data_IF_161955330094
#
_entry.id   IF_161955330094
#
_cell.length_a   1.000
_cell.length_b   1.000
_cell.length_c   1.000
_cell.angle_alpha   90.00
_cell.angle_beta   90.00
_cell.angle_gamma   90.00
#
_symmetry.space_group_name_H-M   'P 1'
#
loop_
_entity.id
_entity.type
_entity.pdbx_description
1 polymer ?
#
# COMPACT_ATOMS: atom_id res chain seq x y z
N UNK A 1 23.32 -87.93 -0.47
CA UNK A 1 23.73 -87.02 -2.20
C UNK A 1 22.71 -86.38 -2.50
N UNK A 2 22.69 -84.90 -3.18
CA UNK A 2 24.33 -83.78 -2.72
C UNK A 2 23.49 -82.54 -2.53
N UNK A 3 24.42 -81.62 -1.75
CA UNK A 3 24.23 -80.13 -1.97
C UNK A 3 24.24 -79.79 -3.00
N UNK A 4 23.55 -78.40 -3.47
CA UNK A 4 24.40 -77.18 -3.91
C UNK A 4 23.55 -76.19 -3.87
N UNK A 5 24.07 -75.42 -3.16
CA UNK A 5 23.40 -74.06 -2.74
C UNK A 5 23.71 -73.28 -4.51
N UNK A 6 22.94 -72.31 -4.98
CA UNK A 6 22.82 -71.18 -5.58
C UNK A 6 22.03 -69.97 -5.58
N UNK A 7 23.10 -68.66 -5.16
CA UNK A 7 22.38 -67.57 -4.56
C UNK A 7 22.75 -66.38 -6.19
N UNK A 8 21.38 -66.12 -7.04
CA UNK A 8 22.07 -64.89 -7.26
C UNK A 8 20.93 -63.81 -7.83
N UNK A 9 20.29 -63.20 -7.41
CA UNK A 9 20.95 -61.59 -7.85
C UNK A 9 19.17 -61.15 -8.52
N UNK A 10 18.25 -60.63 -8.39
CA UNK A 10 17.57 -59.97 -8.80
C UNK A 10 18.32 -58.41 -9.08
N UNK A 11 18.08 -58.44 -10.47
CA UNK A 11 18.53 -56.96 -10.90
C UNK A 11 17.04 -56.17 -11.07
N UNK A 12 17.03 -55.33 -10.16
CA UNK A 12 15.89 -54.21 -10.46
C UNK A 12 16.51 -52.83 -11.16
N UNK A 13 15.77 -53.49 -12.57
CA UNK A 13 16.61 -51.94 -13.39
C UNK A 13 16.04 -50.49 -12.99
N UNK A 14 16.81 -49.61 -12.18
CA UNK A 14 16.07 -48.10 -12.33
C UNK A 14 15.82 -47.56 -13.58
N UNK A 15 14.89 -47.20 -13.83
CA UNK A 15 14.59 -46.22 -14.94
C UNK A 15 14.83 -44.95 -14.31
N UNK A 16 15.99 -44.49 -14.87
CA UNK A 16 16.71 -43.09 -14.90
C UNK A 16 15.83 -42.39 -15.24
N UNK A 17 14.62 -41.94 -16.07
CA UNK A 17 14.33 -41.06 -16.53
C UNK A 17 15.29 -39.72 -16.52
N UNK A 18 16.33 -39.45 -17.14
CA UNK A 18 16.70 -38.01 -16.88
C UNK A 18 15.96 -36.96 -17.47
N UNK A 19 15.45 -36.44 -17.24
CA UNK A 19 14.22 -35.50 -17.33
C UNK A 19 15.46 -34.09 -18.09
N UNK A 20 15.80 -34.32 -19.12
CA UNK A 20 16.21 -33.25 -19.50
C UNK A 20 15.87 -32.03 -19.49
N UNK A 21 16.02 -30.56 -18.57
CA UNK A 21 15.37 -29.49 -18.45
C UNK A 21 16.10 -29.13 -19.94
N UNK A 22 14.41 -28.87 -20.70
CA UNK A 22 15.25 -27.82 -22.09
C UNK A 22 14.99 -26.50 -21.32
N UNK A 23 15.52 -25.64 -21.63
CA UNK A 23 15.85 -24.18 -20.99
C UNK A 23 14.64 -22.95 -21.51
N UNK A 24 14.06 -23.64 -22.21
CA UNK A 24 12.45 -22.80 -22.82
C UNK A 24 11.27 -23.40 -21.66
N UNK A 25 11.14 -22.01 -20.54
CA UNK A 25 10.27 -22.46 -19.36
C UNK A 25 8.99 -22.08 -20.04
N UNK A 26 8.10 -22.79 -20.23
CA UNK A 26 7.16 -23.06 -20.98
C UNK A 26 5.64 -22.30 -19.43
N UNK A 27 6.07 -21.86 -18.60
CA UNK A 27 5.70 -21.66 -17.16
C UNK A 27 5.04 -19.93 -16.99
N UNK A 28 5.22 -18.85 -18.19
CA UNK A 28 4.48 -17.73 -18.51
C UNK A 28 3.77 -17.41 -19.46
N UNK A 29 2.43 -18.62 -19.71
CA UNK A 29 1.89 -18.65 -20.35
C UNK A 29 0.24 -18.01 -19.87
N UNK A 30 0.19 -17.90 -18.17
CA UNK A 30 -1.18 -17.11 -18.16
C UNK A 30 -1.53 -15.96 -17.78
N UNK A 31 -0.42 -15.30 -17.69
CA UNK A 31 0.06 -13.89 -16.84
C UNK A 31 -0.34 -12.49 -17.82
N UNK A 32 -0.76 -13.12 -19.29
CA UNK A 32 -0.17 -12.29 -20.55
C UNK A 32 -1.53 -12.64 -21.50
N UNK A 33 -2.61 -11.32 -21.40
CA UNK A 33 -3.93 -11.71 -22.61
C UNK A 33 -3.60 -11.96 -23.91
N UNK A 34 -1.93 -12.15 -24.14
CA UNK A 34 -1.63 -12.42 -25.52
C UNK A 34 -1.25 -14.00 -26.05
N UNK A 35 -2.05 -14.32 -27.02
CA UNK A 35 -1.76 -15.35 -27.64
C UNK A 35 -0.33 -15.41 -28.28
N UNK A 36 0.57 -14.50 -28.25
CA UNK A 36 2.04 -14.93 -28.89
C UNK A 36 3.14 -15.17 -27.39
N UNK A 37 3.43 -16.58 -27.68
CA UNK A 37 4.52 -16.92 -27.10
C UNK A 37 6.18 -16.32 -27.11
N UNK A 38 5.99 -15.15 -26.53
CA UNK A 38 7.24 -14.32 -26.11
C UNK A 38 7.74 -14.50 -25.29
N UNK A 39 9.16 -15.35 -25.09
CA UNK A 39 10.22 -15.56 -24.34
C UNK A 39 10.14 -14.31 -23.50
N UNK A 40 11.40 -15.07 -21.98
CA UNK A 40 10.74 -13.88 -20.96
C UNK A 40 11.73 -12.56 -21.19
N UNK A 41 12.84 -13.08 -22.57
CA UNK A 41 14.01 -11.87 -22.66
C UNK A 41 12.98 -10.83 -23.34
N UNK A 42 11.87 -11.13 -24.20
CA UNK A 42 11.34 -10.29 -24.86
C UNK A 42 10.11 -9.50 -24.13
N UNK A 43 9.84 -10.20 -23.21
CA UNK A 43 8.86 -9.67 -21.82
C UNK A 43 9.31 -8.06 -21.26
N UNK A 44 10.52 -8.88 -20.89
CA UNK A 44 11.84 -7.94 -19.77
C UNK A 44 12.24 -7.11 -21.15
N UNK A 45 12.03 -6.97 -22.06
CA UNK A 45 12.27 -5.69 -23.16
C UNK A 45 11.06 -4.82 -23.08
N UNK A 46 9.68 -5.34 -23.50
CA UNK A 46 8.78 -5.02 -23.10
C UNK A 46 8.72 -4.17 -21.87
N UNK A 47 8.90 -5.05 -20.73
CA UNK A 47 8.91 -3.77 -19.28
C UNK A 47 9.82 -2.53 -19.13
N UNK A 48 11.46 -2.77 -19.69
CA UNK A 48 12.40 -1.76 -19.84
C UNK A 48 11.29 -1.02 -20.66
N UNK A 49 11.17 -0.77 -21.82
CA UNK A 49 10.67 0.24 -22.52
C UNK A 49 8.93 0.80 -21.57
N UNK A 50 8.41 -0.17 -21.57
CA UNK A 50 6.95 0.58 -20.99
C UNK A 50 7.49 1.35 -19.54
N UNK A 51 8.29 0.94 -18.33
CA UNK A 51 8.75 1.62 -17.84
C UNK A 51 9.82 2.61 -17.33
N UNK A 52 10.22 2.64 -18.85
CA UNK A 52 12.36 3.44 -19.10
C UNK A 52 12.82 3.06 -18.08
N UNK A 53 13.34 1.22 -17.56
CA UNK A 53 14.62 0.64 -17.21
C UNK A 53 15.52 0.58 -17.48
N UNK A 54 16.58 1.49 -17.09
CA UNK A 54 18.15 1.62 -17.76
C UNK A 54 19.11 0.68 -16.82
N UNK A 55 19.58 -0.21 -17.23
CA UNK A 55 20.61 -0.71 -16.22
C UNK A 55 21.84 0.00 -16.08
N UNK A 56 22.70 -0.07 -15.37
CA UNK A 56 23.98 0.52 -15.45
C UNK A 56 25.25 -0.13 -16.26
N UNK A 57 25.20 -1.53 -16.19
CA UNK A 57 25.64 -2.18 -16.02
C UNK A 57 25.49 -3.38 -16.62
N UNK A 58 25.84 -4.54 -17.04
CA UNK A 58 25.43 -5.90 -18.58
C UNK A 58 25.22 -6.88 -16.55
N UNK A 59 25.53 -7.03 -15.76
CA UNK A 59 25.54 -7.42 -14.17
C UNK A 59 24.49 -6.96 -13.80
N UNK A 60 24.17 -6.05 -13.62
CA UNK A 60 22.68 -5.73 -13.17
C UNK A 60 21.53 -5.90 -13.83
N UNK A 61 21.61 -5.38 -14.97
CA UNK A 61 20.90 -5.93 -16.24
C UNK A 61 20.57 -7.85 -15.91
N UNK A 62 21.49 -8.38 -15.94
CA UNK A 62 21.16 -10.18 -15.82
C UNK A 62 20.63 -10.74 -14.39
N UNK A 63 20.79 -9.98 -13.07
CA UNK A 63 20.24 -9.67 -12.28
C UNK A 63 18.98 -9.09 -12.10
N UNK A 64 18.63 -8.21 -12.36
CA UNK A 64 17.31 -7.61 -12.76
C UNK A 64 16.30 -8.66 -13.33
N UNK A 65 16.87 -9.23 -14.68
CA UNK A 65 15.98 -10.03 -15.70
C UNK A 65 15.55 -11.39 -14.89
N UNK A 66 16.73 -11.69 -14.25
CA UNK A 66 16.27 -13.51 -13.43
C UNK A 66 15.29 -12.39 -12.22
N UNK A 67 15.55 -11.22 -11.22
CA UNK A 67 14.65 -11.18 -10.31
C UNK A 67 13.23 -10.61 -11.44
N UNK A 68 13.11 -10.54 -12.42
CA UNK A 68 11.78 -10.25 -13.47
C UNK A 68 11.18 -11.78 -13.98
N UNK A 69 12.02 -13.08 -13.71
CA UNK A 69 11.40 -13.53 -14.36
C UNK A 69 10.95 -14.44 -13.00
N UNK A 70 11.56 -14.50 -11.71
CA UNK A 70 10.92 -14.40 -10.57
C UNK A 70 9.56 -13.76 -9.95
N UNK A 71 9.21 -12.92 -10.53
CA UNK A 71 8.63 -11.87 -10.16
C UNK A 71 7.29 -12.43 -11.28
N UNK A 72 7.39 -12.62 -12.79
CA UNK A 72 6.61 -13.81 -13.41
C UNK A 72 5.87 -14.62 -12.78
N UNK A 73 6.39 -15.28 -12.50
CA UNK A 73 6.04 -16.85 -11.58
C UNK A 73 5.43 -16.49 -10.38
N UNK A 74 5.71 -15.52 -9.79
CA UNK A 74 4.96 -14.94 -8.71
C UNK A 74 3.55 -14.14 -9.02
N UNK A 75 3.25 -13.63 -9.90
CA UNK A 75 2.33 -13.29 -10.57
C UNK A 75 1.41 -13.74 -10.83
N UNK A 76 2.13 -15.01 -11.69
CA UNK A 76 1.38 -16.54 -12.07
C UNK A 76 0.43 -16.77 -10.69
N UNK A 77 1.15 -17.15 -9.72
CA UNK A 77 0.72 -18.14 -8.42
C UNK A 77 -0.19 -17.02 -7.66
N UNK A 78 0.12 -15.51 -8.03
CA UNK A 78 -1.08 -14.68 -6.92
C UNK A 78 -2.40 -14.99 -7.88
N UNK A 79 -2.21 -14.80 -9.56
CA UNK A 79 -3.50 -14.90 -10.35
C UNK A 79 -4.49 -16.22 -9.75
N UNK A 80 -3.64 -17.61 -9.34
CA UNK A 80 -4.17 -18.56 -9.01
C UNK A 80 -5.03 -18.75 -7.40
N UNK A 81 -4.04 -17.95 -6.89
CA UNK A 81 -4.81 -17.35 -5.35
C UNK A 81 -5.37 -16.27 -4.99
N UNK A 82 -5.79 -15.57 -6.32
CA UNK A 82 -7.08 -14.65 -6.18
C UNK A 82 -7.18 -13.95 -7.33
N UNK A 83 -8.24 -15.07 -7.79
CA UNK A 83 -8.91 -15.59 -9.02
C UNK A 83 -9.54 -14.32 -8.95
N UNK A 84 -10.32 -13.06 -8.76
CA UNK A 84 -11.11 -12.14 -8.74
C UNK A 84 -10.11 -11.18 -8.84
N UNK A 85 -9.13 -10.45 -8.51
CA UNK A 85 -8.02 -9.84 -9.62
C UNK A 85 -7.12 -10.30 -10.34
N UNK A 86 -6.78 -8.88 -11.41
CA UNK A 86 -5.61 -9.54 -12.36
C UNK A 86 -4.78 -8.79 -11.56
N UNK A 87 -3.17 -10.18 -11.86
CA UNK A 87 -1.99 -10.11 -11.47
C UNK A 87 -1.31 -10.15 -12.67
N UNK A 88 0.08 -9.39 -12.32
CA UNK A 88 0.70 -9.27 -13.88
C UNK A 88 2.05 -8.50 -13.92
N UNK A 89 2.76 -7.91 -14.77
CA UNK A 89 3.75 -7.01 -14.38
C UNK A 89 3.78 -5.88 -14.02
N UNK A 90 3.91 -5.34 -13.17
CA UNK A 90 3.94 -3.95 -12.69
C UNK A 90 5.29 -3.67 -12.86
N UNK A 91 5.51 -2.01 -12.32
CA UNK A 91 7.13 -1.13 -12.41
C UNK A 91 8.10 -1.99 -11.42
N UNK A 92 7.36 -2.71 -10.69
CA UNK A 92 8.03 -3.47 -9.72
C UNK A 92 8.27 -4.57 -9.91
N UNK A 93 8.09 -5.14 -11.19
CA UNK A 93 8.57 -6.67 -11.67
C UNK A 93 10.02 -6.95 -11.53
N UNK A 94 10.67 -5.77 -11.87
CA UNK A 94 12.35 -6.09 -11.42
C UNK A 94 12.57 -6.06 -10.05
N UNK A 95 12.04 -6.37 -8.61
CA UNK A 95 12.42 -5.92 -7.54
C UNK A 95 12.53 -7.39 -6.87
N UNK A 96 13.03 -7.45 -5.85
CA UNK A 96 12.92 -8.69 -5.09
C UNK A 96 12.35 -8.04 -4.03
N UNK A 97 11.50 -9.07 -3.28
CA UNK A 97 10.33 -8.79 -2.04
C UNK A 97 10.99 -8.19 -1.08
N UNK A 98 12.49 -7.73 -1.09
CA UNK A 98 13.09 -7.74 0.29
C UNK A 98 13.18 -5.69 -0.13
N UNK A 99 13.88 -5.55 -1.57
CA UNK A 99 13.88 -4.26 -2.35
C UNK A 99 12.74 -3.71 -2.21
N UNK A 100 11.71 -3.96 -2.32
CA UNK A 100 10.10 -3.96 -2.43
C UNK A 100 9.90 -3.06 -1.17
N UNK A 101 9.65 -3.68 -0.28
CA UNK A 101 9.47 -3.66 1.37
C UNK A 101 10.56 -2.45 1.68
N UNK A 102 11.98 -2.45 1.79
CA UNK A 102 12.61 -1.48 2.04
C UNK A 102 12.18 0.23 1.46
N UNK A 103 12.15 -0.08 0.26
CA UNK A 103 12.07 1.47 -0.62
C UNK A 103 10.79 1.55 -0.56
N UNK A 104 9.32 1.13 -0.90
CA UNK A 104 7.79 0.95 -1.32
C UNK A 104 7.39 1.21 0.01
N UNK A 105 7.59 0.35 1.17
CA UNK A 105 6.73 0.05 2.34
C UNK A 105 7.76 0.80 3.52
N UNK A 106 6.79 1.12 4.49
CA UNK A 106 7.31 2.31 5.19
C UNK A 106 6.21 2.62 6.48
N UNK A 107 5.38 1.08 6.88
CA UNK A 107 4.89 1.39 7.96
C UNK A 107 5.23 0.72 8.92
N UNK A 108 5.66 1.27 9.62
CA UNK A 108 6.31 0.55 11.28
C UNK A 108 5.36 1.22 12.64
N UNK A 109 5.52 0.71 13.91
CA UNK A 109 5.25 0.74 14.65
C UNK A 109 6.03 0.98 15.85
N UNK A 110 5.93 2.37 15.63
CA UNK A 110 6.45 3.26 16.70
C UNK A 110 6.13 2.50 18.31
N UNK A 111 6.48 2.60 19.07
CA UNK A 111 5.46 2.99 20.51
C UNK A 111 5.40 3.70 21.03
N UNK A 112 3.92 5.01 20.51
CA UNK A 112 3.73 5.89 21.28
C UNK A 112 3.64 6.14 22.53
N UNK A 113 4.29 7.44 23.11
CA UNK A 113 3.86 7.41 24.77
C UNK A 113 2.23 8.21 24.72
N UNK A 114 1.15 8.69 23.90
CA UNK A 114 -0.12 8.68 23.92
C UNK A 114 -1.03 7.13 23.25
N UNK A 115 -2.20 7.29 24.18
CA UNK A 115 -3.51 6.25 23.71
C UNK A 115 -4.15 7.45 22.58
N UNK A 116 -4.28 6.95 21.13
CA UNK A 116 -5.33 7.43 20.67
C UNK A 116 -6.72 7.10 20.83
N UNK A 117 -7.17 8.40 21.29
CA UNK A 117 -8.31 8.19 21.19
C UNK A 117 -9.44 7.23 20.68
N UNK A 118 -10.46 6.37 20.96
CA UNK A 118 -11.65 5.30 20.20
C UNK A 118 -12.71 6.22 19.87
N UNK A 119 -12.81 6.15 18.06
CA UNK A 119 -13.70 6.61 17.08
C UNK A 119 -15.06 6.56 17.57
N UNK A 120 -16.02 7.81 18.41
CA UNK A 120 -17.49 7.34 18.87
C UNK A 120 -18.19 6.37 18.09
N UNK A 121 -19.08 5.39 18.25
CA UNK A 121 -19.85 4.74 17.78
C UNK A 121 -20.81 5.34 17.34
N UNK A 122 -20.74 5.32 15.74
CA UNK A 122 -21.75 5.83 15.04
C UNK A 122 -22.97 4.75 14.36
N UNK A 123 -24.34 5.54 14.13
CA UNK A 123 -25.24 4.89 13.18
C UNK A 123 -24.75 3.68 12.23
N UNK A 124 -25.34 2.76 12.26
CA UNK A 124 -24.29 2.14 11.04
C UNK A 124 -25.54 1.67 9.98
N UNK A 125 -27.41 2.15 10.55
CA UNK A 125 -28.21 1.82 9.42
C UNK A 125 -27.97 2.78 9.03
N UNK A 126 -28.81 2.63 7.60
CA UNK A 126 -28.71 2.92 5.66
C UNK A 126 -27.49 3.86 5.22
N UNK A 127 -26.27 3.28 5.81
CA UNK A 127 -25.46 3.40 5.01
C UNK A 127 -25.60 3.05 3.36
N UNK A 128 -25.20 4.16 2.63
CA UNK A 128 -25.10 3.70 0.93
C UNK A 128 -24.74 2.14 0.69
N UNK A 129 -25.20 1.44 -0.41
CA UNK A 129 -24.60 0.54 -0.65
C UNK A 129 -23.30 0.46 -1.26
N UNK A 130 -22.99 1.65 -1.58
CA UNK A 130 -21.75 1.83 -2.60
C UNK A 130 -21.29 3.30 -2.25
N UNK A 131 -20.24 4.20 -2.28
CA UNK A 131 -19.77 4.94 -1.84
C UNK A 131 -18.44 5.70 -1.98
N UNK A 132 -18.15 6.63 -2.78
CA UNK A 132 -16.60 7.31 -2.94
C UNK A 132 -16.71 8.99 -3.18
N UNK A 133 -15.43 8.74 -2.46
CA UNK A 133 -15.24 10.08 -2.10
C UNK A 133 -14.73 10.84 -3.04
N UNK A 134 -14.28 10.30 -4.15
CA UNK A 134 -13.94 10.46 -5.57
C UNK A 134 -14.70 11.55 -6.26
N UNK A 135 -15.84 11.01 -6.11
CA UNK A 135 -17.28 11.22 -6.95
C UNK A 135 -17.50 12.48 -6.47
N UNK A 136 -17.56 12.69 -4.87
CA UNK A 136 -17.73 13.47 -4.06
C UNK A 136 -16.59 14.86 -3.78
N UNK A 137 -15.89 14.72 -4.53
CA UNK A 137 -14.62 16.17 -4.60
C UNK A 137 -13.70 15.93 -3.66
N UNK A 138 -13.61 15.29 -2.59
CA UNK A 138 -12.56 14.67 -1.06
C UNK A 138 -11.57 14.56 -1.21
N UNK A 139 -10.97 14.11 -2.41
CA UNK A 139 -9.53 12.84 -2.58
C UNK A 139 -8.89 13.77 -3.99
N UNK A 140 -8.11 14.13 -3.48
CA UNK A 140 -6.70 14.66 -4.49
C UNK A 140 -6.26 13.53 -5.29
N UNK A 141 -5.55 13.97 -6.44
CA UNK A 141 -5.21 13.23 -7.39
C UNK A 141 -3.79 12.32 -6.74
N UNK A 142 -3.66 10.63 -7.37
CA UNK A 142 -3.06 10.02 -6.98
C UNK A 142 -1.48 10.59 -6.93
N UNK A 143 -0.07 10.77 -5.88
CA UNK A 143 0.80 11.25 -5.36
C UNK A 143 2.01 9.60 -6.11
N UNK A 144 3.23 10.15 -5.64
CA UNK A 144 4.33 9.10 -5.72
C UNK A 144 5.09 9.40 -4.80
N UNK A 145 5.48 8.35 -3.52
CA UNK A 145 6.40 8.05 -2.45
C UNK A 145 7.79 8.05 -3.43
N UNK A 146 7.69 7.42 -4.81
CA UNK A 146 9.28 7.33 -5.30
C UNK A 146 10.09 6.10 -4.66
N UNK A 147 10.84 6.05 -3.96
CA UNK A 147 12.08 5.25 -3.51
C UNK A 147 12.44 6.21 -1.82
N UNK A 148 11.55 6.20 -1.34
CA UNK A 148 11.22 6.50 0.03
C UNK A 148 10.10 6.04 0.85
N UNK A 149 10.34 5.82 2.08
CA UNK A 149 9.22 4.75 2.83
C UNK A 149 8.60 5.84 3.48
N UNK A 150 7.81 6.96 2.57
CA UNK A 150 6.94 7.57 3.57
C UNK A 150 5.31 7.32 3.44
N UNK A 151 4.92 5.72 2.87
CA UNK A 151 3.44 5.46 2.57
C UNK A 151 2.82 6.44 4.03
N UNK A 152 3.40 6.48 5.12
CA UNK A 152 2.56 6.95 6.37
C UNK A 152 2.27 8.50 6.21
N UNK A 153 3.03 8.98 5.71
CA UNK A 153 2.92 10.07 5.53
C UNK A 153 1.64 10.81 4.39
N UNK A 154 1.68 10.10 3.32
CA UNK A 154 0.65 9.96 2.53
C UNK A 154 -0.66 9.67 3.10
N UNK A 155 -0.69 8.74 3.41
CA UNK A 155 -1.66 8.01 4.25
C UNK A 155 -2.55 9.34 4.92
N UNK A 156 -1.99 9.96 5.60
CA UNK A 156 -1.87 10.80 6.95
C UNK A 156 -2.56 12.36 6.39
N UNK A 157 -2.18 12.73 4.98
CA UNK A 157 -2.08 13.86 4.36
C UNK A 157 -2.84 13.85 4.00
N UNK A 158 -3.57 12.62 2.96
CA UNK A 158 -4.86 12.08 2.81
C UNK A 158 -6.21 12.07 2.94
N UNK A 159 -6.13 11.60 4.48
CA UNK A 159 -7.05 11.78 5.45
C UNK A 159 -7.29 13.34 5.97
N UNK A 160 -6.63 13.95 5.95
CA UNK A 160 -6.55 15.67 6.45
C UNK A 160 -6.89 16.52 5.56
N UNK A 161 -6.53 16.09 4.32
CA UNK A 161 -6.76 16.80 2.66
C UNK A 161 -8.32 16.83 2.63
N UNK A 162 -9.09 15.08 2.77
CA UNK A 162 -10.36 14.80 2.70
C UNK A 162 -11.13 15.29 4.16
N UNK A 163 -10.71 15.34 5.09
CA UNK A 163 -11.01 15.92 6.28
C UNK A 163 -11.73 17.90 6.31
N UNK A 164 -10.54 18.16 5.76
CA UNK A 164 -10.24 20.05 5.09
C UNK A 164 -11.47 20.26 4.35
N UNK A 165 -11.51 19.70 3.34
CA UNK A 165 -11.87 19.71 2.08
C UNK A 165 -14.00 19.39 2.47
N UNK A 166 -14.38 18.68 3.72
CA UNK A 166 -15.67 18.16 4.29
C UNK A 166 -16.09 19.52 5.08
N UNK A 167 -14.73 19.97 5.47
CA UNK A 167 -14.95 21.61 6.58
C UNK A 167 -15.05 22.85 5.84
N UNK A 168 -14.52 22.64 4.99
CA UNK A 168 -14.48 24.07 4.12
C UNK A 168 -14.75 24.04 2.32
N UNK A 169 -15.16 23.07 2.56
CA UNK A 169 -15.61 22.79 0.61
C UNK A 169 -14.03 22.91 -0.40
N UNK A 170 -13.19 23.25 0.67
CA UNK A 170 -12.21 23.67 -0.70
C UNK A 170 -10.81 22.21 -0.48
N UNK A 171 -11.08 21.51 -1.88
CA UNK A 171 -9.76 20.47 -1.78
C UNK A 171 -8.25 21.01 -1.97
N UNK A 172 -7.54 20.98 -1.05
CA UNK A 172 -6.10 21.21 -1.29
C UNK A 172 -5.02 20.03 -1.24
N UNK A 173 -4.21 20.07 -1.88
CA UNK A 173 -2.82 19.29 -1.62
C UNK A 173 -2.16 20.01 -0.55
N UNK A 174 -2.05 18.66 0.44
CA UNK A 174 -1.10 19.10 1.38
C UNK A 174 0.66 18.32 1.48
N UNK A 175 1.21 18.85 2.30
CA UNK A 175 2.50 18.47 2.20
C UNK A 175 3.09 17.02 3.09
N UNK A 176 3.66 16.40 2.01
CA UNK A 176 4.36 15.15 2.71
C UNK A 176 5.41 15.56 3.35
N UNK A 177 6.35 16.04 2.39
CA UNK A 177 7.58 16.64 3.09
C UNK A 177 7.62 17.07 4.45
N UNK A 178 6.83 18.15 4.59
CA UNK A 178 6.70 18.62 6.07
C UNK A 178 6.47 17.44 7.07
N UNK A 179 5.54 16.58 6.89
CA UNK A 179 5.97 14.83 7.85
C UNK A 179 7.26 14.26 7.75
N UNK A 180 7.46 14.12 6.48
CA UNK A 180 8.83 13.45 6.34
C UNK A 180 10.29 14.15 7.41
N UNK A 181 9.90 15.40 7.23
CA UNK A 181 11.40 16.12 7.83
C UNK A 181 11.20 16.62 9.45
N UNK A 182 10.15 16.61 9.78
CA UNK A 182 9.72 17.51 10.80
C UNK A 182 9.20 16.63 12.00
N UNK A 183 8.40 15.75 11.34
CA UNK A 183 8.03 14.47 12.83
C UNK A 183 8.74 13.61 13.23
N UNK A 184 9.71 13.91 13.52
CA UNK A 184 11.17 13.06 13.99
C UNK A 184 11.71 14.26 14.74
N UNK A 185 11.93 15.91 14.38
CA UNK A 185 12.65 16.97 14.97
C UNK A 185 12.19 16.81 16.43
N UNK A 186 13.70 16.77 17.54
CA UNK A 186 13.46 17.50 18.40
C UNK A 186 13.56 18.81 18.69
N UNK A 187 12.49 19.44 18.52
CA UNK A 187 12.38 21.04 18.82
C UNK A 187 12.04 21.14 20.09
N UNK A 188 12.80 22.04 20.64
CA UNK A 188 12.99 22.44 22.53
C UNK A 188 11.97 22.93 23.24
N UNK A 189 10.68 22.17 22.86
CA UNK A 189 9.56 22.68 23.71
C UNK A 189 8.28 21.33 23.86
N UNK A 190 8.65 20.32 22.97
CA UNK A 190 7.44 19.53 22.38
C UNK A 190 8.26 18.23 22.10
N UNK A 191 8.79 17.24 23.52
CA UNK A 191 9.62 16.29 23.40
C UNK A 191 8.70 15.34 22.72
N UNK A 192 8.12 14.84 21.46
CA UNK A 192 7.14 13.53 21.50
C UNK A 192 7.55 12.16 21.29
N UNK A 193 9.49 12.44 20.99
CA UNK A 193 10.38 11.36 20.79
C UNK A 193 10.84 11.49 22.13
N UNK A 194 11.29 10.13 23.11
CA UNK A 194 12.51 9.97 23.94
C UNK A 194 13.46 10.17 23.22
N UNK A 195 14.48 11.18 23.64
CA UNK A 195 15.87 11.04 23.30
C UNK A 195 16.52 10.56 23.24
N UNK A 196 16.82 9.19 24.28
CA UNK A 196 16.87 8.30 24.91
C UNK A 196 16.57 7.17 23.62
N UNK A 197 15.03 6.83 23.52
CA UNK A 197 14.34 6.05 22.43
C UNK A 197 13.91 6.37 21.20
N UNK A 198 14.91 6.71 20.23
CA UNK A 198 14.64 6.74 18.74
C UNK A 198 13.69 5.80 18.25
N UNK A 199 13.55 4.74 18.77
CA UNK A 199 12.16 4.10 17.95
C UNK A 199 10.70 4.62 18.23
N UNK A 200 10.76 5.78 19.14
CA UNK A 200 9.28 6.53 19.28
C UNK A 200 8.73 6.79 18.55
N UNK A 201 9.48 7.42 17.53
CA UNK A 201 9.05 8.24 16.10
C UNK A 201 9.06 8.16 15.03
N UNK A 202 8.60 9.02 14.16
CA UNK A 202 8.71 8.11 12.74
C UNK A 202 9.86 8.87 12.44
N UNK A 203 10.67 8.55 11.41
CA UNK A 203 11.94 8.45 10.79
C UNK A 203 11.86 9.12 9.26
N UNK A 204 11.24 9.54 8.93
CA UNK A 204 10.98 10.38 7.38
C UNK A 204 10.45 8.48 6.24
N UNK A 205 12.03 8.77 5.76
CA UNK A 205 11.83 7.75 4.66
C UNK A 205 12.20 6.06 5.78
N UNK A 206 12.67 6.30 6.62
CA UNK A 206 12.71 5.21 7.31
C UNK A 206 11.59 4.15 7.90
N UNK A 207 10.64 5.30 8.00
CA UNK A 207 8.80 4.68 7.67
C UNK A 207 8.21 5.71 9.00
N UNK A 208 7.50 5.28 9.61
CA UNK A 208 6.26 5.65 10.57
C UNK A 208 4.76 5.06 10.67
N UNK A 209 3.98 5.67 11.12
CA UNK A 209 2.50 5.82 11.18
C UNK A 209 1.44 6.76 11.51
N UNK A 210 0.32 6.97 11.00
CA UNK A 210 -0.59 7.96 10.69
C UNK A 210 -0.84 8.61 12.13
N UNK A 211 -0.93 7.42 12.85
CA UNK A 211 -1.72 8.11 14.38
C UNK A 211 -0.45 9.15 15.04
N UNK A 212 1.03 8.90 14.60
CA UNK A 212 2.18 9.99 14.92
C UNK A 212 2.19 10.95 14.23
N UNK A 213 2.00 11.32 12.95
CA UNK A 213 2.18 12.18 11.83
C UNK A 213 0.30 12.83 12.35
N UNK A 214 -0.77 12.48 13.00
CA UNK A 214 -1.80 13.35 13.30
C UNK A 214 -2.06 13.79 14.74
N UNK A 215 -0.73 13.79 15.29
CA UNK A 215 -0.44 13.95 16.84
C UNK A 215 0.73 14.80 16.49
N UNK A 216 1.35 14.99 15.50
CA UNK A 216 2.25 16.27 15.16
C UNK A 216 1.59 17.16 14.63
N UNK A 217 0.54 16.74 13.46
CA UNK A 217 -0.04 17.91 13.09
C UNK A 217 -0.90 18.41 13.85
N UNK A 218 -1.46 18.08 14.69
CA UNK A 218 -2.29 18.91 15.93
C UNK A 218 -1.47 19.90 16.64
N UNK A 219 -0.19 19.58 17.19
CA UNK A 219 0.84 20.01 17.97
C UNK A 219 1.24 21.26 17.43
N UNK A 220 1.68 21.19 16.35
CA UNK A 220 2.59 22.01 15.40
C UNK A 220 1.56 22.95 14.94
N UNK A 221 0.68 22.81 14.67
CA UNK A 221 -1.25 23.49 14.46
C UNK A 221 -1.22 23.43 13.23
N UNK A 222 -0.92 22.43 12.15
CA UNK A 222 -1.11 21.72 10.85
C UNK A 222 -0.51 22.11 9.77
N UNK A 223 -0.52 21.55 8.78
CA UNK A 223 0.11 21.40 7.12
C UNK A 223 0.37 22.36 6.74
N UNK A 224 1.47 22.84 6.40
CA UNK A 224 1.47 23.39 4.53
C UNK A 224 1.16 22.74 3.40
N UNK A 225 0.81 23.78 2.41
CA UNK A 225 0.43 23.16 0.67
C UNK A 225 1.78 22.53 0.31
N UNK A 226 1.31 21.52 -0.39
CA UNK A 226 2.54 20.58 -1.06
C UNK A 226 3.20 21.59 -2.19
N UNK A 227 2.61 23.13 -2.64
CA UNK A 227 3.49 23.67 -3.59
C UNK A 227 3.88 24.73 -2.35
N UNK A 228 3.87 24.69 -1.33
CA UNK A 228 4.65 25.69 0.01
C UNK A 228 5.91 24.52 0.26
N UNK A 229 5.73 23.38 0.39
CA UNK A 229 6.69 22.79 0.81
C UNK A 229 6.58 21.42 0.01
N UNK A 230 7.35 21.35 -1.00
CA UNK A 230 7.12 20.06 -2.12
C UNK A 230 7.64 19.42 -2.03
N UNK A 231 7.27 17.86 -1.94
CA UNK A 231 8.10 16.53 -1.84
C UNK A 231 9.20 16.27 -2.92
N UNK A 232 10.18 15.82 -2.19
CA UNK A 232 11.34 15.73 -2.80
C UNK A 232 11.98 14.38 -2.99
N UNK A 233 10.90 13.03 -1.92
CA UNK A 233 10.93 11.64 -1.94
C UNK A 233 12.36 11.47 -0.93
N UNK A 234 13.11 11.67 -0.27
CA UNK A 234 14.36 11.71 0.63
C UNK A 234 13.88 12.72 2.14
N UNK A 235 14.76 12.17 3.18
CA UNK A 235 15.16 12.88 4.21
C UNK A 235 15.65 14.47 4.14
N UNK A 236 14.72 15.32 4.68
CA UNK A 236 15.79 16.79 4.57
C UNK A 236 15.72 16.99 5.99
N UNK A 237 15.42 18.96 6.07
CA UNK A 237 15.88 19.03 6.96
C UNK A 237 14.72 20.11 7.69
N UNK A 238 14.10 20.23 8.35
CA UNK A 238 12.36 20.58 8.64
C UNK A 238 12.34 22.08 8.72
N UNK A 239 11.77 22.41 7.53
CA UNK A 239 11.65 23.78 6.86
C UNK A 239 10.18 24.21 7.28
N UNK A 240 9.38 24.08 8.02
CA UNK A 240 8.20 24.66 8.90
C UNK A 240 7.91 25.40 8.66
N UNK A 241 6.92 26.37 8.17
CA UNK A 241 6.49 27.74 7.95
C UNK A 241 5.03 27.91 9.00
N UNK A 242 5.12 27.97 10.06
CA UNK A 242 3.85 28.18 10.77
C UNK A 242 2.79 29.38 9.97
N UNK A 243 3.70 30.64 9.69
CA UNK A 243 2.42 31.41 8.84
C UNK A 243 2.10 30.89 7.50
N UNK A 244 2.04 29.69 6.55
CA UNK A 244 1.49 28.68 5.77
C UNK A 244 0.95 27.95 5.78
N UNK A 245 0.48 27.50 6.77
CA UNK A 245 -0.36 26.61 7.42
C UNK A 245 -1.68 26.70 6.33
N UNK A 246 -2.20 25.78 5.98
CA UNK A 246 -3.21 25.47 5.27
C UNK A 246 -3.97 24.99 5.63
N UNK A 247 -3.98 23.67 6.74
CA UNK A 247 -5.09 22.75 7.16
C UNK A 247 -4.50 22.02 8.37
N UNK A 248 -5.07 22.78 9.20
CA UNK A 248 -4.92 22.13 10.92
C UNK A 248 -6.18 20.68 11.33
N UNK A 249 -5.85 20.03 12.28
CA UNK A 249 -6.93 19.10 12.75
C UNK A 249 -7.02 19.51 14.07
N UNK A 250 -8.34 19.30 14.21
CA UNK A 250 -8.80 19.35 15.95
C UNK A 250 -8.75 18.36 16.90
N UNK A 251 -9.14 17.44 16.02
CA UNK A 251 -8.63 16.10 16.85
C UNK A 251 -8.65 14.51 15.58
N UNK A 252 -7.48 13.38 16.50
CA UNK A 252 -8.20 12.25 15.80
C UNK A 252 -8.28 10.80 16.22
N UNK A 253 -9.11 10.41 16.30
CA UNK A 253 -9.54 8.78 16.66
C UNK A 253 -8.59 7.65 15.36
N UNK A 254 -8.79 6.42 16.59
CA UNK A 254 -8.45 4.99 15.98
C UNK A 254 -10.27 4.31 15.78
N UNK A 255 -10.35 3.89 14.76
CA UNK A 255 -11.54 2.99 14.68
C UNK A 255 -11.51 1.61 14.81
N UNK A 256 -12.18 0.68 15.05
CA UNK A 256 -11.93 -0.45 15.86
C UNK A 256 -12.35 -1.59 14.22
N UNK A 257 -12.15 -2.87 14.60
CA UNK A 257 -12.27 -3.92 13.27
C UNK A 257 -13.63 -4.51 12.96
N UNK A 258 -14.51 -2.99 13.66
CA UNK A 258 -15.79 -3.54 13.02
C UNK A 258 -16.15 -2.19 11.71
N UNK A 259 -16.50 -3.36 10.16
CA UNK A 259 -16.55 -2.81 9.43
C UNK A 259 -17.80 -1.69 8.69
N UNK A 260 -18.43 -2.00 9.73
CA UNK A 260 -19.84 -1.15 9.97
C UNK A 260 -19.60 -0.03 10.23
N UNK A 261 -18.64 -0.13 11.28
CA UNK A 261 -18.22 1.70 12.13
C UNK A 261 -17.30 2.16 10.97
N UNK A 262 -16.03 1.09 10.19
CA UNK A 262 -14.95 1.58 9.27
C UNK A 262 -15.71 2.50 8.33
N UNK A 263 -17.00 1.93 7.71
CA UNK A 263 -17.63 2.47 6.98
C UNK A 263 -18.45 3.36 6.93
N UNK A 264 -18.84 4.02 8.49
CA UNK A 264 -19.71 4.86 8.78
C UNK A 264 -19.32 5.92 9.39
N UNK A 265 -17.66 5.37 9.92
CA UNK A 265 -16.58 6.96 10.06
C UNK A 265 -16.36 7.44 8.08
N UNK A 266 -15.93 6.21 7.46
CA UNK A 266 -15.29 7.10 6.25
C UNK A 266 -17.15 7.70 5.91
N UNK A 267 -18.24 7.18 5.69
CA UNK A 267 -18.86 8.21 5.06
C UNK A 267 -18.89 9.45 6.05
N UNK A 268 -18.76 9.68 7.03
CA UNK A 268 -19.33 10.85 8.10
C UNK A 268 -18.27 11.53 8.11
N UNK A 269 -16.82 11.10 7.86
CA UNK A 269 -15.45 11.83 8.48
C UNK A 269 -14.77 12.20 7.10
N UNK A 270 -14.98 11.70 6.27
CA UNK A 270 -14.03 11.38 5.19
C UNK A 270 -13.15 10.52 4.99
N UNK A 271 -12.33 10.45 3.94
CA UNK A 271 -11.21 9.49 3.93
C UNK A 271 -10.60 8.96 4.94
N UNK A 272 -10.61 7.84 5.23
CA UNK A 272 -9.65 6.91 6.66
C UNK A 272 -8.08 6.69 6.04
N UNK A 273 -7.35 7.23 6.91
CA UNK A 273 -6.10 6.90 7.07
C UNK A 273 -5.75 4.94 7.65
N UNK A 274 -5.10 4.05 6.67
CA UNK A 274 -5.54 2.64 7.03
C UNK A 274 -4.18 2.10 6.40
N UNK A 275 -3.69 0.86 7.49
CA UNK A 275 -2.85 0.40 7.23
C UNK A 275 -2.71 -1.14 6.88
N UNK A 276 -2.20 -1.66 5.36
CA UNK A 276 -2.56 -3.09 4.91
C UNK A 276 -0.63 -3.89 4.73
N UNK A 277 -1.24 -4.95 4.69
CA UNK A 277 -0.24 -6.08 3.90
C UNK A 277 0.25 -5.99 2.58
N UNK A 278 0.84 -5.13 2.27
CA UNK A 278 1.06 -4.83 0.78
C UNK A 278 1.95 -5.93 -0.12
N UNK A 279 1.89 -7.16 0.55
CA UNK A 279 2.27 -8.31 -0.44
C UNK A 279 1.89 -8.54 -1.61
N UNK A 280 0.53 -8.44 -1.91
CA UNK A 280 -0.01 -8.98 -3.41
C UNK A 280 -0.31 -7.73 -3.97
N UNK A 281 -0.13 -6.36 -3.64
CA UNK A 281 0.03 -4.97 -3.97
C UNK A 281 1.04 -4.84 -5.30
N UNK A 282 2.30 -5.69 -4.99
CA UNK A 282 3.30 -5.74 -5.63
C UNK A 282 3.33 -6.21 -7.02
N UNK A 283 2.17 -7.15 -7.72
CA UNK A 283 2.36 -7.74 -8.80
C UNK A 283 0.35 -7.22 -9.19
N UNK A 284 -0.03 -6.47 -8.32
CA UNK A 284 -1.23 -5.90 -9.08
C UNK A 284 -1.95 -5.09 -9.79
N UNK A 285 -2.94 -5.59 -10.97
CA UNK A 285 -2.82 -4.88 -12.15
C UNK A 285 -4.69 -4.13 -12.11
N UNK A 286 -5.24 -4.69 -11.56
CA UNK A 286 -6.70 -4.37 -11.61
C UNK A 286 -7.93 -5.32 -10.92
N UNK A 287 -9.37 -5.23 -10.57
CA UNK A 287 -9.88 -6.15 -10.31
C UNK A 287 -10.26 -5.63 -8.63
N UNK A 288 -10.95 -6.99 -8.05
CA UNK A 288 -11.52 -6.76 -6.29
C UNK A 288 -10.36 -8.45 -5.84
N UNK A 289 -9.25 -7.62 -5.15
CA UNK A 289 -8.11 -8.41 -5.01
C UNK A 289 -8.68 -9.58 -3.48
N UNK A 290 -9.07 -10.69 -3.51
CA UNK A 290 -9.73 -11.09 -2.39
C UNK A 290 -8.57 -12.24 -2.43
N UNK A 291 -7.11 -12.84 -1.99
CA UNK A 291 -6.47 -13.25 -1.94
C UNK A 291 -6.64 -14.28 -0.84
N UNK A 292 -6.66 -15.63 -0.98
CA UNK A 292 -6.86 -16.32 -0.18
C UNK A 292 -6.08 -17.15 1.12
N UNK A 293 -4.63 -15.99 0.75
CA UNK A 293 -3.77 -16.18 2.23
C UNK A 293 -3.05 -14.74 1.94
N UNK A 294 -3.45 -13.97 3.07
CA UNK A 294 -2.52 -12.75 3.24
C UNK A 294 -2.52 -12.87 5.18
N UNK A 295 -1.13 -12.51 4.78
CA UNK A 295 -0.73 -11.91 6.29
C UNK A 295 -1.94 -10.77 7.05
N UNK A 296 -1.59 -10.63 8.48
CA UNK A 296 -2.81 -9.64 9.25
C UNK A 296 -1.58 -8.70 9.69
N UNK A 297 0.02 -8.61 9.37
CA UNK A 297 0.66 -7.87 9.94
C UNK A 297 0.51 -6.63 9.00
N UNK A 298 0.51 -5.29 8.99
CA UNK A 298 0.34 -4.13 8.10
C UNK A 298 1.73 -3.84 8.02
N UNK A 299 2.20 -3.56 6.95
CA UNK A 299 3.72 -2.78 6.61
C UNK A 299 3.61 -1.95 5.63
N UNK A 300 2.41 -0.95 5.42
CA UNK A 300 2.07 -0.42 4.13
C UNK A 300 1.15 0.90 4.72
N UNK A 301 0.77 2.15 4.61
CA UNK A 301 -0.08 3.05 4.85
C UNK A 301 -0.83 3.52 3.51
N UNK A 302 -1.94 3.41 3.59
CA UNK A 302 -2.64 3.74 2.28
C UNK A 302 -3.87 4.70 2.59
N UNK A 303 -4.89 4.87 1.70
CA UNK A 303 -6.12 5.62 2.33
C UNK A 303 -7.13 5.09 1.68
N UNK A 304 -8.71 5.05 2.79
CA UNK A 304 -9.45 4.67 1.87
C UNK A 304 -10.03 5.17 1.77
N UNK A 305 -10.75 5.51 0.72
CA UNK A 305 -11.84 6.59 0.11
C UNK A 305 -13.11 6.11 -0.42
N UNK A 306 -13.90 4.66 -0.47
CA UNK A 306 -15.12 4.39 -0.47
C UNK A 306 -14.76 2.93 -0.18
N UNK A 307 -16.15 2.39 -0.54
CA UNK A 307 -16.37 0.59 -0.98
C UNK A 307 -17.41 1.09 -1.79
N UNK A 308 -17.72 -0.31 -2.31
CA UNK A 308 -19.20 -0.98 -3.22
C UNK A 308 -19.82 -2.53 -2.48
N UNK A 309 -20.46 -2.39 -3.18
CA UNK A 309 -21.29 -3.98 -2.55
C UNK A 309 -21.22 -4.91 -3.71
N UNK A 310 -20.57 -4.71 -5.37
CA UNK A 310 -20.42 -5.44 -5.80
C UNK A 310 -19.39 -5.71 -7.13
N UNK A 311 -18.35 -5.72 -6.41
CA UNK A 311 -16.78 -6.40 -7.27
C UNK A 311 -17.39 -7.75 -8.10
N UNK A 312 -17.47 -7.30 -9.77
CA UNK A 312 -17.41 -8.84 -10.11
C UNK A 312 -16.29 -9.53 -9.91
N UNK A 313 -16.53 -10.98 -9.72
CA UNK A 313 -15.63 -12.22 -9.91
C UNK A 313 -16.06 -12.66 -10.39
N UNK A 314 -15.37 -13.18 -11.76
CA UNK A 314 -15.57 -14.42 -13.00
C UNK A 314 -15.90 -15.63 -12.49
N UNK A 315 -14.88 -16.06 -11.54
CA UNK A 315 -14.72 -17.65 -10.94
C UNK A 315 -15.96 -17.94 -9.87
N UNK A 316 -16.33 -16.97 -9.30
CA UNK A 316 -17.48 -17.02 -7.84
C UNK A 316 -18.73 -17.27 -8.33
N UNK A 317 -18.86 -16.32 -9.55
CA UNK A 317 -20.35 -15.82 -9.98
C UNK A 317 -20.77 -15.13 -8.71
N UNK A 318 -20.17 -14.27 -7.96
CA UNK A 318 -20.76 -13.67 -6.75
C UNK A 318 -20.29 -12.18 -6.62
N UNK A 319 -21.15 -11.13 -6.20
CA UNK A 319 -20.30 -9.92 -5.88
C UNK A 319 -19.86 -10.05 -4.51
N UNK A 320 -18.40 -9.46 -4.71
CA UNK A 320 -18.07 -9.46 -3.00
C UNK A 320 -17.98 -7.56 -2.91
N UNK A 321 -18.26 -7.50 -2.03
CA UNK A 321 -17.89 -6.08 -1.21
C UNK A 321 -16.23 -5.84 -1.36
N UNK A 322 -16.28 -4.50 -1.54
CA UNK A 322 -14.76 -4.42 -1.56
C UNK A 322 -14.70 -2.70 -0.67
N UNK A 323 -13.80 -2.75 -0.46
CA UNK A 323 -12.64 -1.24 0.13
C UNK A 323 -12.14 -0.67 -0.93
N UNK A 324 -12.26 0.64 -1.38
CA UNK A 324 -11.20 1.31 -2.51
C UNK A 324 -10.46 2.09 -1.95
N UNK A 325 -8.94 1.93 -2.20
CA UNK A 325 -8.27 2.44 -1.35
C UNK A 325 -7.27 3.24 -2.11
N UNK A 326 -6.67 4.30 -2.15
CA UNK A 326 -5.80 5.31 -3.22
C UNK A 326 -4.15 5.13 -2.34
N UNK A 327 -3.60 4.85 -3.60
CA UNK A 327 -1.75 4.04 -2.54
C UNK A 327 -1.27 5.60 -3.66
N UNK A 328 -0.19 5.42 -3.10
CA UNK A 328 1.20 6.04 -2.74
C UNK A 328 2.46 6.07 -3.98
N UNK A 329 1.45 4.91 -4.88
CA UNK A 329 2.90 5.03 -6.24
C UNK A 329 2.85 5.49 -7.34
N UNK A 330 2.03 6.30 -7.52
CA UNK A 330 1.52 7.32 -8.87
C UNK A 330 0.36 6.25 -9.67
N UNK A 331 -0.56 7.21 -10.54
CA UNK A 331 -1.46 6.87 -11.45
C UNK A 331 -0.68 5.40 -12.69
N UNK A 332 0.52 5.21 -12.71
CA UNK A 332 0.78 4.18 -13.75
C UNK A 332 0.95 2.57 -12.75
N UNK A 333 0.45 2.40 -11.97
CA UNK A 333 0.43 1.03 -11.01
C UNK A 333 -1.32 0.94 -10.46
N UNK A 334 -1.92 -0.03 -10.47
CA UNK A 334 -2.99 -0.32 -10.15
C UNK A 334 -4.02 -0.17 -11.01
N UNK A 335 -4.96 0.17 -10.67
CA UNK A 335 -6.77 0.81 -11.79
C UNK A 335 -6.35 2.31 -10.90
N UNK A 336 -5.32 2.92 -11.73
CA UNK A 336 -4.89 4.47 -11.86
C UNK A 336 -4.54 5.30 -10.47
N UNK A 337 -3.87 4.13 -9.79
CA UNK A 337 -3.57 4.40 -8.91
C UNK A 337 -4.44 4.20 -7.35
N UNK A 338 -5.19 3.29 -7.81
CA UNK A 338 -6.00 2.92 -7.41
C UNK A 338 -6.15 1.40 -6.66
N UNK A 339 -6.34 0.65 -5.70
CA UNK A 339 -6.35 -0.59 -5.15
C UNK A 339 -7.49 -1.40 -4.94
N UNK A 340 -8.41 -2.56 -5.17
CA UNK A 340 -9.26 -2.61 -4.40
C UNK A 340 -9.47 -3.93 -3.64
N UNK A 341 -9.76 -3.82 -2.53
CA UNK A 341 -9.60 -5.20 -1.74
C UNK A 341 -10.95 -5.50 -1.30
N UNK A 342 -11.51 -6.99 -0.93
CA UNK A 342 -12.13 -7.48 -0.98
C UNK A 342 -12.85 -7.10 0.48
N UNK A 343 -14.24 -6.89 1.31
CA UNK A 343 -14.26 -6.22 2.51
C UNK A 343 -15.00 -7.94 3.22
N UNK A 344 -15.02 -7.58 4.19
CA UNK A 344 -15.53 -8.48 5.25
C UNK A 344 -15.14 -9.70 6.17
N UNK A 345 -14.02 -9.64 5.86
CA UNK A 345 -13.03 -10.43 6.84
C UNK A 345 -11.57 -10.06 7.35
N UNK A 346 -11.32 -8.73 7.00
CA UNK A 346 -10.28 -8.25 7.32
C UNK A 346 -8.98 -8.98 7.03
N UNK A 347 -8.83 -8.75 5.23
CA UNK A 347 -7.85 -9.57 4.28
C UNK A 347 -6.83 -8.68 4.50
N UNK A 348 -5.79 -9.22 4.35
CA UNK A 348 -4.05 -8.42 4.80
C UNK A 348 -4.05 -7.65 5.71
N UNK A 349 -5.35 -7.43 6.91
CA UNK A 349 -5.32 -6.77 7.88
C UNK A 349 -5.67 -5.53 7.82
N UNK A 350 -6.27 -5.09 6.36
CA UNK A 350 -6.84 -3.81 6.27
C UNK A 350 -7.55 -2.81 7.41
N UNK A 351 -8.57 -3.76 7.97
CA UNK A 351 -9.21 -3.35 9.01
C UNK A 351 -9.14 -2.87 10.29
N UNK A 352 -7.65 -3.62 10.54
CA UNK A 352 -6.99 -3.43 11.72
C UNK A 352 -6.27 -2.44 12.32
N UNK A 353 -6.19 -0.81 11.18
CA UNK A 353 -5.26 -0.04 11.66
C UNK A 353 -6.08 0.89 11.22
N UNK A 354 -6.98 1.44 11.25
CA UNK A 354 -7.74 2.53 10.73
C UNK A 354 -8.16 3.57 11.70
N UNK A 355 -7.48 4.94 10.81
CA UNK A 355 -7.85 5.98 12.15
C UNK A 355 -8.53 7.05 11.28
N UNK A 356 -8.95 8.30 12.02
CA UNK A 356 -10.04 9.19 11.18
C UNK A 356 -9.49 10.33 11.85
N UNK A 357 -9.72 11.73 11.22
CA UNK A 357 -9.26 13.10 11.42
C UNK A 357 -10.33 13.87 11.64
N UNK A 358 -10.59 14.58 12.22
CA UNK A 358 -11.41 15.97 12.10
C UNK A 358 -10.61 17.34 12.18
N UNK A 359 -11.10 17.80 10.94
CA UNK A 359 -10.13 19.34 10.57
C UNK A 359 -10.65 20.13 11.67
N UNK A 360 -9.94 20.99 11.85
CA UNK A 360 -10.25 22.10 12.56
C UNK A 360 -11.16 23.13 11.66
N UNK A 361 -12.04 23.62 12.37
CA UNK A 361 -12.83 25.12 11.49
C UNK A 361 -12.18 25.89 11.58
N UNK A 362 -11.66 26.10 10.85
CA UNK A 362 -11.03 27.81 10.44
C UNK A 362 -12.11 28.56 10.38
N UNK A 363 -12.40 29.03 11.47
CA UNK A 363 -13.40 30.40 11.58
C UNK A 363 -12.22 31.61 10.81
N UNK A 364 -12.28 31.78 9.84
CA UNK A 364 -11.54 32.85 8.93
C UNK A 364 -12.26 33.84 9.33
N UNK A 365 -11.11 34.79 10.55
CA UNK A 365 -11.37 35.92 10.82
C UNK A 365 -12.04 37.01 10.43
N UNK A 366 -11.80 36.92 8.97
CA UNK A 366 -11.96 38.25 8.08
C UNK A 366 -13.10 38.01 6.92
N UNK A 367 -14.07 37.31 7.47
CA UNK A 367 -15.10 37.02 6.47
C UNK A 367 -16.69 37.56 7.11
#
# INVERSE_FOLDING_TARGET
>A
MDRLFLSSLIAFALFSSAIAFSDEDPLIQQVISETNVLNAEHHFSLFKSKYGKIYATQEEHDQRFNVFKANLRRARRHQMLDPSAEHGITKFSDLTPLEFRRTYLGLYKPKPKFNAEKAPILPTSDLPGDFDWREKGAVTGVKNQGSCGSCWSFSTTGAVEGAHFLATGELMSLSEQQLVDCDHEIRFEFIECDPQDKSACDAGCGGGLMTTAFEYTLKAGGLQREKDYPYTGRDGKCHFDKSKVAAAVSNFSVIGLDEDQIAANLVKHGPLAVGINAAWMQTYIGGVSCPLLCFKHQDHGVLLVGYGSAGFAPIRLKEKPYWIIKNSWGENWGEHGYYKICRGHNICGVDAMVSTVTAAHTTNPNL
#
